data_IF_897826343547
#
_entry.id   IF_897826343547
#
_cell.length_a   1.000
_cell.length_b   1.000
_cell.length_c   1.000
_cell.angle_alpha   90.00
_cell.angle_beta   90.00
_cell.angle_gamma   90.00
#
_symmetry.space_group_name_H-M   'P 1'
#
loop_
_entity.id
_entity.type
_entity.pdbx_description
1 polymer ?
#
# COMPACT_ATOMS: atom_id res chain seq x y z
N UNK A 1 0.63 -2.62 6.88
CA UNK A 1 1.15 -3.79 5.25
C UNK A 1 2.95 -3.24 5.12
N UNK A 2 2.62 -2.36 4.30
CA UNK A 2 4.29 -2.05 3.91
C UNK A 2 5.32 -1.53 4.84
N UNK A 3 5.07 -1.36 6.24
CA UNK A 3 5.75 -1.26 7.30
C UNK A 3 6.77 -2.42 8.19
N UNK A 4 5.75 -3.81 7.74
CA UNK A 4 5.56 -4.33 8.99
C UNK A 4 5.35 -5.84 7.30
N UNK A 5 5.75 -6.29 6.41
CA UNK A 5 5.35 -6.77 5.22
C UNK A 5 5.27 -8.22 5.89
N UNK A 6 6.57 -9.03 6.72
CA UNK A 6 6.77 -9.97 7.48
C UNK A 6 5.87 -10.66 8.25
N UNK A 7 5.19 -9.43 8.91
CA UNK A 7 3.91 -9.93 10.03
C UNK A 7 2.69 -9.62 9.38
N UNK A 8 2.49 -8.93 8.94
CA UNK A 8 1.07 -8.40 8.15
C UNK A 8 1.00 -8.87 7.18
N UNK A 9 1.40 -9.58 6.27
CA UNK A 9 0.94 -10.33 5.00
C UNK A 9 0.95 -11.95 5.34
N UNK A 10 1.60 -12.63 6.25
CA UNK A 10 1.54 -14.24 6.78
C UNK A 10 -0.05 -13.89 7.76
N UNK A 11 -0.57 -12.97 8.76
CA UNK A 11 -1.14 -12.63 9.51
C UNK A 11 -2.59 -12.47 8.44
N UNK A 12 -2.51 -11.50 6.88
CA UNK A 12 -3.54 -11.42 6.17
C UNK A 12 -3.84 -12.99 5.84
N UNK A 13 -3.00 -14.06 5.15
CA UNK A 13 -3.27 -15.17 4.13
C UNK A 13 -3.92 -16.17 5.48
N UNK A 14 -3.15 -16.37 6.79
CA UNK A 14 -4.07 -16.91 7.67
C UNK A 14 -5.90 -16.46 7.70
N UNK A 15 -6.04 -15.12 7.99
CA UNK A 15 -7.27 -14.85 8.30
C UNK A 15 -8.56 -15.29 7.11
N UNK A 16 -7.61 -14.98 6.04
CA UNK A 16 -8.32 -15.77 4.41
C UNK A 16 -8.60 -17.42 4.55
N UNK A 17 -7.65 -18.23 5.45
CA UNK A 17 -7.87 -19.26 5.64
C UNK A 17 -6.69 -19.84 4.64
N UNK A 18 -5.90 -19.30 4.26
CA UNK A 18 -4.90 -19.76 3.08
C UNK A 18 -3.97 -20.44 3.78
N UNK A 19 -2.68 -21.23 2.73
CA UNK A 19 -1.71 -21.83 3.44
C UNK A 19 -0.33 -20.60 3.02
N UNK A 20 0.43 -20.46 3.37
CA UNK A 20 1.82 -19.40 3.68
C UNK A 20 2.61 -19.92 2.60
N UNK A 21 2.78 -19.06 1.65
CA UNK A 21 4.11 -18.89 0.85
C UNK A 21 5.07 -17.64 0.93
N UNK A 22 6.30 -18.51 1.49
CA UNK A 22 7.20 -17.21 1.50
C UNK A 22 7.22 -16.07 0.04
N UNK A 23 7.08 -16.66 -0.97
CA UNK A 23 7.37 -16.45 -2.35
C UNK A 23 6.29 -14.54 -2.24
N UNK A 24 5.08 -14.81 -1.25
CA UNK A 24 4.32 -13.51 -0.91
C UNK A 24 5.23 -12.17 -0.34
N UNK A 25 5.92 -12.52 0.00
CA UNK A 25 7.36 -11.58 0.66
C UNK A 25 7.89 -11.15 -0.96
N UNK A 26 7.73 -11.59 -1.75
CA UNK A 26 8.79 -11.35 -2.93
C UNK A 26 7.76 -10.97 -4.48
N UNK A 27 6.57 -10.11 -4.10
CA UNK A 27 5.63 -9.93 -5.24
C UNK A 27 6.37 -9.88 -6.63
N UNK A 28 7.83 -9.04 -6.58
CA UNK A 28 7.99 -8.56 -7.98
C UNK A 28 8.57 -9.51 -8.36
N UNK A 29 9.01 -10.69 -7.96
CA UNK A 29 9.44 -12.23 -8.81
C UNK A 29 8.18 -12.46 -9.26
N UNK A 30 7.03 -12.35 -9.37
CA UNK A 30 6.16 -12.88 -10.12
C UNK A 30 5.79 -12.88 -11.17
N UNK A 31 6.17 -13.62 -12.58
CA UNK A 31 6.27 -13.75 -13.72
C UNK A 31 4.72 -13.50 -14.56
N UNK A 32 3.75 -13.61 -13.93
CA UNK A 32 2.34 -13.45 -14.59
C UNK A 32 2.37 -12.08 -15.03
N UNK A 33 1.35 -11.45 -16.08
CA UNK A 33 1.50 -10.25 -16.97
C UNK A 33 0.72 -9.17 -15.95
N UNK A 34 1.06 -7.98 -16.02
CA UNK A 34 0.25 -7.12 -15.01
C UNK A 34 -0.28 -5.60 -16.26
N UNK A 35 -1.37 -5.66 -16.51
CA UNK A 35 -1.98 -4.83 -17.45
C UNK A 35 -2.87 -3.42 -16.41
N UNK A 36 -2.27 -2.64 -15.45
CA UNK A 36 -2.87 -2.18 -14.80
C UNK A 36 -2.13 -0.60 -14.42
N UNK A 37 -2.29 0.83 -14.63
CA UNK A 37 -1.64 1.81 -13.62
C UNK A 37 -0.43 1.84 -12.97
N UNK A 38 -0.58 0.43 -12.44
CA UNK A 38 0.39 0.73 -11.33
C UNK A 38 1.61 -0.82 -11.89
N UNK A 39 1.39 -0.93 -12.87
CA UNK A 39 2.28 -1.74 -13.22
C UNK A 39 4.13 -1.48 -12.67
N UNK A 40 4.53 -0.62 -12.84
CA UNK A 40 5.55 -0.20 -12.29
C UNK A 40 6.04 -0.10 -11.25
N UNK A 41 4.97 0.10 -10.21
CA UNK A 41 5.10 0.28 -9.02
C UNK A 41 5.11 -1.34 -8.40
N UNK A 42 3.86 -2.26 -9.04
CA UNK A 42 4.01 -3.63 -8.27
C UNK A 42 5.18 -4.79 -9.24
N UNK A 43 5.96 -3.86 -10.17
CA UNK A 43 7.51 -4.92 -10.26
C UNK A 43 8.29 -4.39 -9.35
N UNK A 44 8.18 -3.62 -7.97
CA UNK A 44 9.24 -2.90 -7.09
C UNK A 44 9.03 -4.03 -5.75
N UNK A 45 9.79 -4.29 -5.34
CA UNK A 45 10.17 -4.32 -3.79
C UNK A 45 8.92 -4.11 -2.74
N UNK A 46 8.46 -4.45 -2.00
CA UNK A 46 7.46 -3.98 -1.36
C UNK A 46 8.66 -2.59 -0.18
N UNK A 47 7.93 -1.61 -0.10
CA UNK A 47 8.45 -0.04 -0.16
C UNK A 47 7.72 0.43 0.88
N UNK A 48 7.91 1.52 1.53
CA UNK A 48 6.97 2.36 2.03
C UNK A 48 7.66 4.11 1.33
N UNK A 49 8.65 3.90 0.04
CA UNK A 49 8.52 5.48 -0.71
C UNK A 49 7.45 6.10 -1.45
N UNK A 50 5.86 5.96 -1.49
CA UNK A 50 5.39 6.36 -1.84
C UNK A 50 4.03 7.16 -0.29
N UNK A 51 4.20 6.37 0.59
CA UNK A 51 3.84 7.11 2.07
C UNK A 51 4.60 8.39 1.77
N UNK A 52 3.23 9.57 2.16
CA UNK A 52 3.58 11.03 2.22
C UNK A 52 3.79 11.64 0.61
N UNK A 53 4.09 11.03 -0.26
CA UNK A 53 4.35 11.19 -1.85
C UNK A 53 3.01 12.71 -2.02
N UNK A 54 1.82 12.38 -1.34
CA UNK A 54 0.67 13.56 -2.09
C UNK A 54 0.79 14.94 -1.24
N UNK A 55 1.67 15.35 0.05
CA UNK A 55 2.66 16.07 0.39
C UNK A 55 3.05 17.54 -0.56
N UNK A 56 3.35 16.97 -1.96
CA UNK A 56 3.95 17.79 -2.34
C UNK A 56 2.65 18.67 -3.56
N UNK A 57 1.88 18.04 -3.06
CA UNK A 57 0.47 18.61 -3.73
C UNK A 57 -0.15 18.92 -2.28
N UNK A 58 0.03 19.19 -1.19
CA UNK A 58 -0.42 19.94 -0.24
C UNK A 58 -1.34 21.33 -0.16
N UNK A 59 -0.99 22.13 -1.20
CA UNK A 59 -1.19 23.25 -1.84
C UNK A 59 -2.62 23.43 -2.18
N UNK A 60 -3.32 22.15 -2.90
CA UNK A 60 -4.37 22.03 -3.48
C UNK A 60 -5.47 21.03 -2.67
N UNK A 61 -4.69 20.46 -1.35
CA UNK A 61 -5.82 19.81 -0.62
C UNK A 61 -6.34 20.33 0.49
N UNK A 62 -5.71 21.88 0.44
CA UNK A 62 -6.09 22.74 1.51
C UNK A 62 -7.72 22.60 1.96
N UNK A 63 -8.68 22.56 1.05
CA UNK A 63 -10.00 22.73 1.78
C UNK A 63 -10.75 21.57 2.19
N UNK A 64 -10.20 20.34 1.67
CA UNK A 64 -10.53 18.81 1.83
C UNK A 64 -9.66 18.84 3.30
N UNK A 65 -8.51 19.23 3.80
CA UNK A 65 -8.04 19.26 4.99
C UNK A 65 -9.21 19.76 6.22
N UNK A 66 -9.20 21.20 6.01
CA UNK A 66 -9.93 22.18 6.55
C UNK A 66 -11.72 21.30 6.77
N UNK A 67 -12.19 21.26 6.14
CA UNK A 67 -13.25 19.77 5.98
C UNK A 67 -12.76 19.01 6.81
N UNK A 68 -12.19 18.03 7.00
CA UNK A 68 -12.06 16.46 7.27
C UNK A 68 -11.28 17.24 8.81
N UNK A 69 -10.97 18.48 9.17
CA UNK A 69 -11.05 18.82 10.72
C UNK A 69 -11.88 18.82 10.98
N UNK A 70 -13.03 19.80 10.56
CA UNK A 70 -14.30 20.23 11.10
C UNK A 70 -14.92 18.54 11.64
N UNK A 71 -15.00 18.11 10.57
CA UNK A 71 -15.83 16.27 11.02
C UNK A 71 -15.10 15.52 11.95
N UNK A 72 -14.17 16.06 12.33
CA UNK A 72 -13.41 15.15 13.64
C UNK A 72 -13.18 15.63 14.69
N UNK A 73 -13.82 16.69 14.78
CA UNK A 73 -13.80 17.61 16.01
C UNK A 73 -15.44 17.51 16.61
N UNK A 74 -16.55 17.07 15.72
CA UNK A 74 -18.01 16.42 16.13
C UNK A 74 -18.03 15.20 16.03
#
# INVERSE_FOLDING_TARGET
>A
LVTRPAEEIPALIDFCGLSWEAACLQVEKNKAPVSTASKVQVREAINTRSIGRWWQYAAHTAKLEALLADLKAN
#
